data_IF_694576761901
#
_entry.id   IF_694576761901
#
_cell.length_a   1.000
_cell.length_b   1.000
_cell.length_c   1.000
_cell.angle_alpha   90.00
_cell.angle_beta   90.00
_cell.angle_gamma   90.00
#
_symmetry.space_group_name_H-M   'P 1'
#
loop_
_entity.id
_entity.type
_entity.pdbx_description
1 polymer ?
#
# COMPACT_ATOMS: atom_id res chain seq x y z
N UNK A 1 -16.90 -3.92 -14.30
CA UNK A 1 -16.17 -4.18 -13.11
C UNK A 1 -17.18 -4.81 -11.83
N UNK A 2 -16.37 -5.85 -11.08
CA UNK A 2 -17.20 -6.71 -10.05
C UNK A 2 -17.04 -5.18 -8.98
N UNK A 3 -18.18 -4.66 -8.11
CA UNK A 3 -18.21 -4.25 -7.04
C UNK A 3 -18.16 -4.90 -5.99
N UNK A 4 -17.36 -4.79 -5.45
CA UNK A 4 -16.89 -6.03 -4.11
C UNK A 4 -17.18 -5.20 -2.74
N UNK A 5 -16.70 -3.89 -2.88
CA UNK A 5 -16.57 -3.03 -1.79
C UNK A 5 -17.89 -2.03 -1.35
N UNK A 6 -18.53 -2.38 -0.61
CA UNK A 6 -20.03 -1.97 -0.58
C UNK A 6 -19.93 -0.93 0.40
N UNK A 7 -20.84 0.50 0.96
CA UNK A 7 -21.05 1.19 1.91
C UNK A 7 -21.65 0.19 3.27
N UNK A 8 -21.04 -0.44 3.41
CA UNK A 8 -21.38 -1.69 4.59
C UNK A 8 -20.36 -1.84 5.99
N UNK A 9 -20.72 -1.66 7.07
CA UNK A 9 -20.03 -2.67 8.11
C UNK A 9 -18.95 -3.32 8.02
N UNK A 10 -19.85 -4.35 7.56
CA UNK A 10 -19.15 -5.82 7.02
C UNK A 10 -17.35 -5.34 5.68
N UNK A 11 -17.90 -4.54 4.62
CA UNK A 11 -16.53 -4.21 3.94
C UNK A 11 -15.41 -3.93 4.52
N UNK A 12 -15.72 -2.45 5.78
CA UNK A 12 -15.06 -1.84 6.05
C UNK A 12 -14.37 -2.75 6.82
N UNK A 13 -15.17 -3.63 7.79
CA UNK A 13 -14.51 -4.72 8.80
C UNK A 13 -13.13 -5.27 8.12
N UNK A 14 -13.88 -5.89 6.99
CA UNK A 14 -12.88 -6.72 5.92
C UNK A 14 -11.77 -5.65 5.31
N UNK A 15 -11.68 -4.46 5.40
CA UNK A 15 -10.99 -3.70 4.96
C UNK A 15 -9.97 -3.61 5.77
N UNK A 16 -9.90 -3.24 7.26
CA UNK A 16 -9.62 -2.90 8.32
C UNK A 16 -8.29 -3.94 9.03
N UNK A 17 -9.15 -5.30 8.50
CA UNK A 17 -9.23 -6.81 9.14
C UNK A 17 -7.44 -6.94 7.49
N UNK A 18 -7.87 -6.01 6.63
CA UNK A 18 -6.45 -6.36 5.62
C UNK A 18 -5.73 -5.52 5.78
N UNK A 19 -5.95 -4.46 6.07
CA UNK A 19 -4.67 -2.83 6.82
C UNK A 19 -4.21 -3.96 8.14
N UNK A 20 -4.67 -4.16 8.77
CA UNK A 20 -3.71 -5.17 10.03
C UNK A 20 -2.90 -5.79 9.50
N UNK A 21 -3.69 -7.04 8.82
CA UNK A 21 -2.18 -8.08 8.31
C UNK A 21 -1.53 -7.34 7.57
N UNK A 22 -1.47 -5.91 6.57
CA UNK A 22 -0.43 -5.26 5.96
C UNK A 22 0.93 -4.69 6.64
N UNK A 23 -0.26 -4.45 8.01
CA UNK A 23 0.75 -3.37 8.63
C UNK A 23 1.84 -4.63 10.17
N UNK A 24 1.30 -5.72 9.99
CA UNK A 24 1.93 -7.07 10.87
C UNK A 24 2.82 -7.72 9.45
N UNK A 25 3.05 -7.48 8.29
CA UNK A 25 3.26 -7.84 7.29
C UNK A 25 4.90 -6.75 7.30
N UNK A 26 4.68 -5.40 7.16
CA UNK A 26 5.76 -4.91 7.25
C UNK A 26 6.38 -5.19 8.41
N UNK A 27 5.77 -5.44 9.43
CA UNK A 27 6.75 -5.32 10.63
C UNK A 27 7.75 -6.61 10.64
N UNK A 28 7.13 -7.74 10.40
CA UNK A 28 7.56 -9.21 9.55
C UNK A 28 8.77 -8.68 8.82
N UNK A 29 8.61 -8.58 7.88
CA UNK A 29 9.77 -8.16 6.95
C UNK A 29 10.70 -7.15 7.61
N UNK A 30 10.26 -5.96 8.46
CA UNK A 30 11.40 -5.00 8.91
C UNK A 30 12.16 -5.99 9.72
N UNK A 31 12.08 -6.87 10.11
CA UNK A 31 13.16 -7.99 11.18
C UNK A 31 13.99 -8.64 10.15
N UNK A 32 14.38 -8.46 8.88
CA UNK A 32 15.47 -9.12 8.00
C UNK A 32 15.89 -8.34 7.56
N UNK A 33 17.49 -8.41 7.51
CA UNK A 33 18.83 -8.25 7.41
C UNK A 33 18.45 -7.51 5.69
N UNK A 34 18.84 -6.22 5.26
CA UNK A 34 19.04 -5.89 4.20
C UNK A 34 19.81 -6.09 3.17
N UNK A 35 21.32 -6.85 3.49
CA UNK A 35 22.10 -7.39 2.62
C UNK A 35 22.28 -8.70 1.93
N UNK A 36 20.99 -9.29 2.00
CA UNK A 36 20.96 -10.58 1.46
C UNK A 36 20.29 -10.26 -0.24
N UNK A 37 20.47 -11.75 -0.76
CA UNK A 37 19.72 -11.47 -1.92
C UNK A 37 18.04 -11.24 -2.09
N UNK A 38 17.90 -11.52 -0.94
CA UNK A 38 15.99 -11.47 -0.63
C UNK A 38 16.03 -10.55 -0.26
N UNK A 39 16.87 -9.68 0.51
CA UNK A 39 16.48 -8.07 0.91
C UNK A 39 14.87 -7.83 1.87
N UNK A 40 14.36 -8.54 2.35
CA UNK A 40 13.01 -8.40 2.89
C UNK A 40 12.57 -7.19 3.58
N UNK A 41 13.97 -6.36 4.25
CA UNK A 41 13.17 -5.34 4.56
C UNK A 41 13.00 -4.52 3.77
N UNK A 42 13.32 -4.67 2.79
CA UNK A 42 13.03 -3.23 1.46
C UNK A 42 11.27 -3.28 1.59
N UNK A 43 11.07 -4.46 1.90
CA UNK A 43 9.16 -4.57 1.70
C UNK A 43 8.51 -3.45 2.74
N UNK A 44 8.76 -3.09 3.93
CA UNK A 44 9.01 -2.40 4.83
C UNK A 44 9.37 -1.16 4.84
N UNK A 45 10.52 -0.94 4.33
CA UNK A 45 10.72 0.60 4.03
C UNK A 45 11.10 1.30 3.17
N UNK A 46 11.27 0.72 2.23
CA UNK A 46 11.58 1.65 0.57
C UNK A 46 10.38 1.18 -0.48
N UNK A 47 9.86 -0.11 -0.84
CA UNK A 47 9.25 -0.53 -1.51
C UNK A 47 7.48 0.09 -1.67
N UNK A 48 7.06 0.87 -2.59
CA UNK A 48 6.03 1.81 -2.97
C UNK A 48 4.93 0.90 -3.61
N UNK A 49 5.58 0.46 -4.92
CA UNK A 49 4.96 -0.61 -5.70
C UNK A 49 3.52 -0.68 -5.28
N UNK A 50 4.27 -2.00 -4.32
CA UNK A 50 2.52 -3.19 -3.64
C UNK A 50 1.70 -2.01 -2.99
N UNK A 51 2.53 -1.38 -2.34
CA UNK A 51 1.16 -0.61 -1.77
C UNK A 51 0.52 0.49 -2.73
N UNK A 52 0.82 1.43 -3.78
CA UNK A 52 0.11 2.05 -4.28
C UNK A 52 -0.43 0.99 -5.45
N UNK A 53 0.01 -0.23 -5.88
CA UNK A 53 -1.26 -1.43 -5.90
C UNK A 53 -2.23 -1.83 -5.58
N UNK A 54 -2.37 -2.17 -4.04
CA UNK A 54 -3.19 -2.30 -3.14
C UNK A 54 -3.93 -1.27 -2.79
N UNK A 55 -3.57 0.06 -3.11
CA UNK A 55 -4.50 0.94 -2.90
C UNK A 55 -5.56 1.56 -4.07
N UNK A 56 -4.72 1.20 -5.36
CA UNK A 56 -5.28 1.27 -6.34
C UNK A 56 -6.57 0.51 -6.98
N UNK A 57 -5.82 -1.04 -6.42
CA UNK A 57 -6.88 -2.06 -6.02
C UNK A 57 -8.31 -1.83 -5.29
N UNK A 58 -8.21 -1.54 -4.28
CA UNK A 58 -9.40 -0.91 -3.31
C UNK A 58 -10.15 -0.18 -3.87
N UNK A 59 -9.45 1.25 -4.65
CA UNK A 59 -10.46 2.14 -5.43
C UNK A 59 -11.23 1.82 -5.92
N UNK A 60 -10.94 0.61 -6.92
CA UNK A 60 -11.06 -0.24 -7.76
C UNK A 60 -12.62 -0.78 -7.55
N UNK A 61 -12.33 -1.40 -6.64
CA UNK A 61 -13.47 -2.70 -5.80
C UNK A 61 -14.56 -1.87 -5.86
N UNK A 62 -14.18 -0.76 -4.95
CA UNK A 62 -15.10 0.24 -4.77
C UNK A 62 -16.56 0.89 -5.40
N UNK A 63 -17.68 0.20 -5.09
CA UNK A 63 -18.92 0.75 -5.68
C UNK A 63 -19.68 2.30 -5.85
N UNK A 64 -18.84 2.81 -4.34
CA UNK A 64 -19.52 4.32 -4.14
C UNK A 64 -17.98 5.07 -3.85
N UNK A 65 -17.76 6.34 -4.05
CA UNK A 65 -17.05 7.35 -3.64
C UNK A 65 -16.50 7.55 -2.37
N UNK A 66 -18.19 7.17 -1.39
CA UNK A 66 -17.50 7.03 -0.28
C UNK A 66 -16.74 5.81 0.73
N UNK A 67 -17.27 4.77 -0.45
CA UNK A 67 -17.00 3.73 0.53
C UNK A 67 -15.23 3.70 -0.19
N UNK A 68 -14.73 4.05 -1.44
CA UNK A 68 -13.33 4.27 -1.93
C UNK A 68 -12.93 4.83 -0.33
N UNK A 69 -12.52 5.92 -0.58
CA UNK A 69 -12.18 7.17 0.64
C UNK A 69 -12.13 6.50 1.52
N UNK A 70 -13.55 5.98 2.46
CA UNK A 70 -13.53 5.86 3.86
C UNK A 70 -12.56 4.01 3.92
N UNK A 71 -12.35 3.03 3.04
CA UNK A 71 -11.95 1.55 3.10
C UNK A 71 -10.26 2.43 2.60
N UNK A 72 -9.95 3.59 1.90
CA UNK A 72 -8.27 3.20 1.85
C UNK A 72 -7.71 4.21 3.00
N UNK A 73 -8.70 5.34 3.43
CA UNK A 73 -8.94 5.72 4.92
C UNK A 73 -8.22 4.69 6.22
N UNK A 74 -9.18 3.70 6.05
CA UNK A 74 -9.12 2.79 7.14
C UNK A 74 -7.83 1.44 6.72
N UNK A 75 -7.63 1.18 5.59
CA UNK A 75 -6.78 0.44 5.01
C UNK A 75 -4.72 1.18 5.06
N UNK A 76 -5.09 1.98 5.18
CA UNK A 76 -3.64 3.13 5.58
C UNK A 76 -3.56 3.03 6.69
N UNK A 77 -4.64 3.54 7.59
CA UNK A 77 -4.18 4.02 8.78
C UNK A 77 -4.13 2.64 10.02
N UNK A 78 -4.85 1.45 8.94
CA UNK A 78 -4.30 0.45 10.68
C UNK A 78 -3.07 0.12 10.01
N UNK A 79 -2.57 -0.30 8.44
CA UNK A 79 -1.08 -0.57 8.52
C UNK A 79 -0.41 0.27 8.83
N UNK A 80 -0.57 1.82 8.94
CA UNK A 80 0.54 2.73 9.59
C UNK A 80 0.28 2.57 11.34
N UNK A 81 -0.95 1.98 12.06
CA UNK A 81 -1.09 2.02 13.19
C UNK A 81 0.02 0.59 14.04
N UNK A 82 0.15 -0.15 13.23
CA UNK A 82 0.82 -1.75 13.49
C UNK A 82 2.08 -1.63 13.31
N UNK A 83 2.43 -0.72 12.07
CA UNK A 83 3.85 -0.02 12.20
C UNK A 83 4.45 0.47 13.27
N UNK A 84 3.84 1.66 13.46
CA UNK A 84 3.80 2.34 14.40
C UNK A 84 4.23 1.54 16.08
N UNK A 85 3.17 0.89 16.18
CA UNK A 85 3.28 0.00 17.59
C UNK A 85 5.12 -0.70 17.24
N UNK A 86 5.02 -1.26 16.06
CA UNK A 86 6.34 -1.73 16.15
C UNK A 86 7.51 -0.88 16.36
N UNK A 87 7.48 0.27 16.36
CA UNK A 87 8.73 0.68 16.00
C UNK A 87 8.80 0.97 17.45
N UNK A 88 7.97 1.20 18.51
CA UNK A 88 7.86 1.99 19.77
C UNK A 88 8.47 0.40 20.46
N UNK A 89 7.83 -0.56 20.28
CA UNK A 89 8.40 -2.33 20.97
C UNK A 89 9.96 -2.19 20.18
N UNK A 90 10.41 -1.90 19.38
CA UNK A 90 12.55 -1.64 19.22
C UNK A 90 12.49 -0.45 20.22
N UNK A 91 11.90 0.28 20.18
CA UNK A 91 12.54 1.63 21.09
C UNK A 91 12.60 1.20 22.39
N UNK A 92 11.64 0.60 22.97
CA UNK A 92 11.05 0.25 24.64
C UNK A 92 12.81 -1.17 24.34
N UNK A 93 12.51 -2.05 23.64
CA UNK A 93 13.85 -3.15 23.91
C UNK A 93 15.50 -2.46 23.43
N UNK A 94 15.50 -1.77 22.70
CA UNK A 94 16.80 -0.66 22.92
C UNK A 94 17.06 0.07 23.92
N UNK A 95 16.21 0.16 24.99
CA UNK A 95 16.73 1.33 26.01
C UNK A 95 16.54 2.51 26.15
N UNK A 96 15.88 3.01 25.01
CA UNK A 96 15.57 4.36 25.23
C UNK A 96 14.64 5.33 25.26
N UNK A 97 13.74 4.13 26.15
CA UNK A 97 12.44 4.99 26.27
C UNK A 97 11.64 4.54 27.10
N UNK A 98 11.82 5.75 28.23
CA UNK A 98 11.56 6.37 29.54
C UNK A 98 10.83 7.21 29.49
N UNK A 99 9.60 7.36 28.10
CA UNK A 99 8.66 8.45 27.69
C UNK A 99 7.27 8.15 28.05
N UNK A 100 6.55 8.79 28.73
CA UNK A 100 5.31 8.88 29.39
C UNK A 100 4.58 7.60 28.70
N UNK A 101 4.35 6.38 29.27
CA UNK A 101 3.06 6.21 28.26
C UNK A 101 2.02 6.79 28.00
N UNK A 102 1.54 7.94 28.37
CA UNK A 102 0.34 8.83 27.74
C UNK A 102 1.00 8.91 25.93
N UNK A 103 2.25 9.91 26.27
CA UNK A 103 2.23 10.75 24.96
C UNK A 103 3.28 9.31 23.87
N UNK A 104 3.57 8.71 24.14
CA UNK A 104 3.85 7.58 23.16
C UNK A 104 2.18 6.79 22.76
N UNK A 105 1.26 6.76 23.54
CA UNK A 105 -0.03 6.30 23.00
C UNK A 105 -0.68 7.23 22.14
N UNK A 106 -0.66 7.80 22.32
CA UNK A 106 -1.19 9.26 21.40
C UNK A 106 -0.34 9.54 20.06
N UNK A 107 0.95 9.11 20.06
CA UNK A 107 2.02 9.42 18.95
C UNK A 107 1.79 8.29 17.92
N UNK A 108 1.49 6.84 18.85
CA UNK A 108 0.79 5.97 17.80
C UNK A 108 -0.08 5.73 17.42
N UNK A 109 -1.23 6.77 17.43
CA UNK A 109 -2.51 6.50 17.27
C UNK A 109 -2.82 7.65 15.90
N UNK A 110 -1.68 9.06 16.28
CA UNK A 110 -1.69 9.98 15.08
C UNK A 110 -0.94 9.69 14.08
N UNK A 111 0.20 8.58 14.05
CA UNK A 111 1.18 8.22 13.38
C UNK A 111 0.67 8.28 11.97
N UNK A 112 -0.41 7.49 11.86
CA UNK A 112 -1.02 6.79 10.89
C UNK A 112 -2.09 7.92 10.09
N UNK A 113 -2.60 8.70 10.78
CA UNK A 113 -3.53 9.99 10.53
C UNK A 113 -3.40 10.59 9.36
N UNK A 114 -2.48 11.35 9.10
CA UNK A 114 -2.05 11.99 8.07
C UNK A 114 -1.57 11.57 6.67
N UNK A 115 -0.88 10.29 6.99
CA UNK A 115 -1.01 9.06 5.83
C UNK A 115 -2.32 8.81 5.62
N UNK A 116 -3.56 8.45 5.85
CA UNK A 116 -4.57 8.11 6.20
C UNK A 116 -5.60 9.09 5.03
N UNK A 117 -5.20 10.26 5.76
CA UNK A 117 -6.12 12.08 5.30
C UNK A 117 -5.23 12.01 3.64
N UNK A 118 -4.06 11.78 3.99
CA UNK A 118 -3.76 12.17 2.69
C UNK A 118 -3.88 10.71 0.97
N UNK A 119 -3.92 9.65 1.66
CA UNK A 119 -4.20 8.33 0.65
C UNK A 119 -6.05 8.47 -0.15
N UNK A 120 -6.95 8.95 1.35
CA UNK A 120 -7.99 9.19 1.20
C UNK A 120 -8.48 10.10 0.21
N UNK A 121 -7.78 11.29 0.04
CA UNK A 121 -7.63 12.05 -1.14
C UNK A 121 -7.21 11.95 -2.65
N UNK A 122 -5.93 11.13 -2.57
CA UNK A 122 -5.56 10.12 -3.78
C UNK A 122 -6.62 9.20 -4.06
N UNK A 123 -7.56 8.44 -3.26
CA UNK A 123 -8.31 7.58 -3.49
C UNK A 123 -9.88 8.07 -4.14
N UNK A 124 -10.17 9.29 -3.52
CA UNK A 124 -11.28 10.50 -4.05
C UNK A 124 -10.81 10.74 -5.51
N UNK A 125 -9.64 11.48 -5.61
CA UNK A 125 -9.35 11.78 -7.07
C UNK A 125 -9.15 10.31 -8.53
N UNK A 126 -9.03 9.48 -7.64
CA UNK A 126 -8.82 7.99 -8.53
C UNK A 126 -10.04 6.82 -8.66
N UNK A 127 -10.95 7.43 -8.48
CA UNK A 127 -12.20 7.03 -7.66
C UNK A 127 -13.20 7.80 -8.90
N UNK A 128 -12.61 9.41 -9.08
CA UNK A 128 -12.97 9.95 -9.85
C UNK A 128 -12.50 10.04 -11.25
N UNK A 129 -11.53 9.14 -11.75
CA UNK A 129 -10.85 8.61 -12.86
C UNK A 129 -11.79 7.68 -13.55
N UNK A 130 -11.91 6.48 -12.93
CA UNK A 130 -12.79 5.64 -12.81
C UNK A 130 -14.06 5.77 -13.99
N UNK A 131 -14.73 7.22 -13.91
CA UNK A 131 -15.68 7.79 -14.65
C UNK A 131 -15.19 8.02 -16.45
N UNK A 132 -14.22 7.66 -17.00
CA UNK A 132 -13.50 7.23 -18.59
C UNK A 132 -13.05 8.51 -18.92
N UNK A 133 -12.91 9.78 -18.21
CA UNK A 133 -12.26 10.79 -18.95
C UNK A 133 -10.94 10.52 -19.76
N UNK A 134 -10.13 11.26 -20.71
CA UNK A 134 -9.11 11.47 -20.94
C UNK A 134 -7.80 11.34 -19.85
N UNK A 135 -8.43 12.11 -18.54
CA UNK A 135 -7.16 12.60 -17.54
C UNK A 135 -7.63 11.29 -16.94
N UNK A 136 -8.80 10.58 -16.85
CA UNK A 136 -8.86 9.38 -15.71
C UNK A 136 -8.51 8.24 -16.53
N UNK A 137 -8.21 7.77 -17.56
CA UNK A 137 -6.81 7.02 -18.56
C UNK A 137 -5.56 7.50 -17.96
N UNK A 138 -5.22 8.80 -17.82
CA UNK A 138 -3.89 8.93 -17.62
C UNK A 138 -3.47 8.33 -16.23
N UNK A 139 -4.38 9.15 -15.00
CA UNK A 139 -4.48 8.23 -13.41
C UNK A 139 -4.59 7.24 -13.55
N UNK A 140 -4.91 6.44 -14.35
CA UNK A 140 -5.32 4.95 -14.19
C UNK A 140 -4.05 4.51 -14.15
N UNK A 141 -3.33 4.90 -15.42
CA UNK A 141 -2.15 4.84 -15.85
C UNK A 141 -1.03 4.68 -14.58
N UNK A 142 -0.92 6.04 -13.68
CA UNK A 142 0.21 6.46 -12.71
C UNK A 142 0.14 4.95 -12.04
N UNK A 143 -0.38 4.17 -11.46
CA UNK A 143 -0.02 3.39 -10.74
C UNK A 143 0.58 2.05 -11.30
N UNK A 144 0.77 1.72 -12.58
CA UNK A 144 1.21 0.99 -13.50
C UNK A 144 2.29 1.69 -14.03
N UNK A 145 2.54 2.49 -14.19
CA UNK A 145 3.73 3.24 -14.37
C UNK A 145 4.73 3.44 -13.42
N UNK A 146 4.53 3.72 -11.57
CA UNK A 146 5.06 3.69 -10.74
C UNK A 146 5.62 2.39 -10.17
N UNK A 147 4.56 1.32 -10.92
CA UNK A 147 4.95 -0.38 -10.35
C UNK A 147 6.17 -0.43 -11.22
N UNK A 148 6.20 -0.26 -12.53
CA UNK A 148 7.27 -0.36 -13.62
C UNK A 148 8.18 0.40 -13.48
N UNK A 149 8.76 1.41 -13.06
CA UNK A 149 9.60 2.54 -12.69
C UNK A 149 10.15 1.47 -11.37
N UNK A 150 9.70 1.29 -10.47
CA UNK A 150 10.12 0.26 -9.39
C UNK A 150 10.75 -1.28 -9.39
N UNK A 151 10.36 -1.78 -10.29
CA UNK A 151 10.70 -2.49 -11.00
C UNK A 151 12.03 -2.81 -11.79
N UNK A 152 11.89 -1.65 -12.94
CA UNK A 152 13.15 -1.51 -13.41
C UNK A 152 14.32 -1.17 -12.40
N UNK A 153 14.12 0.09 -11.38
CA UNK A 153 14.82 -0.08 -10.45
C UNK A 153 15.90 -1.00 -9.31
N UNK A 154 15.02 -2.01 -9.05
CA UNK A 154 15.45 -3.12 -8.29
C UNK A 154 15.72 -4.33 -9.26
N UNK A 155 15.36 -4.65 -10.69
CA UNK A 155 15.93 -5.22 -11.79
C UNK A 155 17.81 -4.83 -11.83
N UNK A 156 17.95 -3.53 -12.15
CA UNK A 156 19.16 -2.84 -12.16
C UNK A 156 20.41 -3.49 -11.01
N UNK A 157 19.06 -2.98 -9.29
CA UNK A 157 20.13 -3.90 -8.36
C UNK A 157 20.62 -4.74 -8.48
N UNK A 158 19.60 -5.99 -8.86
CA UNK A 158 19.81 -6.74 -8.74
C UNK A 158 20.38 -7.64 -9.95
N UNK A 159 20.57 -7.00 -10.56
CA UNK A 159 22.05 -7.23 -12.00
C UNK A 159 23.15 -6.65 -11.33
N UNK A 160 23.66 -5.87 -10.84
CA UNK A 160 24.69 -5.19 -10.29
C UNK A 160 25.13 -5.60 -9.12
N UNK A 161 24.55 -6.05 -8.00
CA UNK A 161 24.68 -5.76 -6.68
C UNK A 161 24.53 -7.50 -6.24
N UNK A 162 23.51 -8.27 -7.10
CA UNK A 162 22.82 -9.47 -6.65
C UNK A 162 22.21 -9.54 -5.22
N UNK A 163 21.09 -8.42 -5.09
CA UNK A 163 20.33 -8.13 -4.06
C UNK A 163 18.84 -7.89 -4.34
N UNK A 164 17.73 -7.65 -3.82
CA UNK A 164 16.56 -7.13 -4.43
C UNK A 164 15.80 -8.46 -5.13
N UNK A 165 16.03 -9.81 -5.16
CA UNK A 165 15.41 -10.84 -5.90
C UNK A 165 13.48 -10.54 -5.41
N UNK A 166 13.69 -10.85 -3.84
CA UNK A 166 11.88 -10.43 -3.40
C UNK A 166 11.13 -9.56 -4.18
N UNK A 167 11.81 -8.41 -4.38
CA UNK A 167 11.24 -6.81 -4.96
C UNK A 167 10.89 -7.56 -6.47
N UNK A 168 11.67 -8.18 -7.11
CA UNK A 168 11.44 -8.00 -8.54
C UNK A 168 10.17 -9.01 -8.63
N UNK A 169 10.07 -9.93 -7.43
CA UNK A 169 9.19 -10.97 -7.51
C UNK A 169 8.04 -10.46 -7.06
N UNK A 170 7.73 -9.69 -6.33
CA UNK A 170 6.42 -9.00 -5.83
C UNK A 170 6.06 -8.02 -6.99
N UNK A 171 6.99 -6.97 -7.34
CA UNK A 171 6.61 -6.24 -8.60
C UNK A 171 6.27 -6.75 -9.80
N UNK A 172 6.87 -7.94 -10.44
CA UNK A 172 6.33 -8.37 -11.62
C UNK A 172 4.93 -8.87 -11.38
N UNK A 173 4.84 -9.68 -10.39
CA UNK A 173 3.45 -10.03 -9.75
C UNK A 173 2.14 -9.06 -9.62
N UNK A 174 2.48 -8.19 -8.70
CA UNK A 174 1.59 -6.85 -9.15
C UNK A 174 1.33 -6.45 -10.47
N UNK A 175 2.62 -6.30 -11.63
CA UNK A 175 2.16 -5.62 -12.89
C UNK A 175 1.95 -6.36 -13.24
N UNK A 176 1.87 -8.12 -13.31
CA UNK A 176 0.67 -9.13 -13.79
C UNK A 176 -0.30 -9.16 -13.88
N UNK A 177 -0.62 -8.75 -12.44
CA UNK A 177 -2.03 -8.67 -11.67
C UNK A 177 -3.11 -7.15 -12.38
N UNK A 178 -1.78 -6.47 -12.21
CA UNK A 178 -2.31 -5.47 -12.84
C UNK A 178 -2.68 -5.36 -14.31
N UNK A 179 -1.77 -5.75 -15.38
CA UNK A 179 -2.26 -5.87 -16.25
C UNK A 179 -3.71 -6.43 -16.25
N UNK A 180 -3.93 -7.45 -15.83
CA UNK A 180 -4.78 -8.95 -15.85
C UNK A 180 -6.27 -8.18 -15.29
N UNK A 181 -6.43 -7.33 -14.48
CA UNK A 181 -7.12 -6.74 -13.80
C UNK A 181 -7.47 -5.92 -14.76
N UNK A 182 -7.09 -4.91 -15.42
CA UNK A 182 -7.46 -3.78 -16.26
C UNK A 182 -7.27 -3.88 -17.70
N UNK A 183 -7.17 -5.39 -18.41
CA UNK A 183 -7.04 -5.39 -19.59
C UNK A 183 -8.45 -5.37 -20.57
N UNK A 184 -9.54 -4.98 -19.80
CA UNK A 184 -10.59 -4.55 -20.18
C UNK A 184 -11.04 -3.40 -20.29
N UNK A 185 -10.30 -3.07 -19.58
CA UNK A 185 -10.45 -1.07 -19.58
C UNK A 185 -9.12 -0.45 -20.39
N UNK A 186 -8.60 -0.98 -20.68
CA UNK A 186 -7.66 -0.75 -21.85
C UNK A 186 -7.78 -1.25 -23.13
N UNK A 187 -8.92 -1.78 -23.28
CA UNK A 187 -9.73 -2.00 -24.50
C UNK A 187 -10.09 -0.75 -24.63
N UNK A 188 -9.77 0.17 -25.28
CA UNK A 188 -10.15 1.58 -26.23
C UNK A 188 -11.16 0.74 -27.15
N UNK A 189 -12.61 1.26 -27.20
CA UNK A 189 -12.64 0.90 -27.94
C UNK A 189 -12.62 1.36 -29.19
N UNK A 190 -12.29 0.68 -30.17
CA UNK A 190 -11.95 0.97 -31.67
C UNK A 190 -12.95 1.82 -32.46
#
# INVERSE_FOLDING_TARGET
MRDIIKNNFKSYLIISILGVLAGLAVWFFSQFPYTDLWSFSLFSSMSLGFWVFTSAVIVFFSKERKSAVISEMLYVYFMFFFTGVGKITRLVQSGAGVLSFNNVFFDIIFYGVPYAIICGLLAHVLFNAKKRNILGNILLLLPFIYILIELIDFSIKLLTNKTNLFMVIIDSLCLITYIILFRKDFKIDK
#
